data_IF_012617278454
#
_entry.id   IF_012617278454
#
_cell.length_a   1.000
_cell.length_b   1.000
_cell.length_c   1.000
_cell.angle_alpha   90.00
_cell.angle_beta   90.00
_cell.angle_gamma   90.00
#
_symmetry.space_group_name_H-M   'P 1'
#
loop_
_entity.id
_entity.type
_entity.pdbx_description
1 polymer ?
#
# COMPACT_ATOMS: atom_id res chain seq x y z
N UNK A 1 9.73 37.52 12.26
CA UNK A 1 8.87 38.08 13.02
C UNK A 1 7.40 37.46 13.37
N UNK A 2 6.65 37.38 12.38
CA UNK A 2 5.36 37.38 12.21
C UNK A 2 4.80 35.68 12.08
N UNK A 3 5.77 34.53 11.32
CA UNK A 3 5.48 33.42 11.61
C UNK A 3 5.50 32.31 13.05
N UNK A 4 5.83 33.28 13.86
CA UNK A 4 6.09 32.70 15.28
C UNK A 4 4.67 33.15 16.22
N UNK A 5 4.01 34.14 15.43
CA UNK A 5 2.86 35.14 16.25
C UNK A 5 1.80 33.87 15.84
N UNK A 6 1.55 33.45 14.70
CA UNK A 6 0.39 32.73 14.00
C UNK A 6 0.63 31.39 14.54
N UNK A 7 1.93 31.30 14.81
CA UNK A 7 1.88 29.40 15.19
C UNK A 7 1.50 29.71 16.91
N UNK A 8 1.59 30.59 17.77
CA UNK A 8 1.28 30.99 19.38
C UNK A 8 -0.48 30.90 18.93
N UNK A 9 -1.22 31.82 18.06
CA UNK A 9 -2.29 31.24 18.07
C UNK A 9 -3.27 30.30 17.35
N UNK A 10 -2.56 29.63 16.79
CA UNK A 10 -2.70 28.36 16.25
C UNK A 10 -2.73 26.93 17.93
N UNK A 11 -1.81 27.57 18.31
CA UNK A 11 -1.33 26.74 19.59
C UNK A 11 -2.15 26.92 20.65
N UNK A 12 -2.46 27.93 21.04
CA UNK A 12 -3.92 28.44 21.98
C UNK A 12 -5.03 28.22 21.32
N UNK A 13 -5.49 28.34 20.09
CA UNK A 13 -6.29 27.30 19.66
C UNK A 13 -6.93 25.75 19.68
N UNK A 14 -5.77 25.35 19.46
CA UNK A 14 -5.49 23.77 19.89
C UNK A 14 -5.47 22.97 21.47
N UNK A 15 -5.62 24.09 22.11
CA UNK A 15 -4.54 23.87 23.98
C UNK A 15 -6.26 24.37 24.45
N UNK A 16 -7.81 24.50 23.64
CA UNK A 16 -8.96 24.51 24.18
C UNK A 16 -9.45 22.83 24.89
N UNK A 17 -10.48 23.05 25.93
CA UNK A 17 -10.72 21.84 26.68
C UNK A 17 -11.31 21.04 25.24
N UNK A 18 -12.07 22.11 24.82
CA UNK A 18 -13.19 21.62 23.46
C UNK A 18 -12.23 20.82 22.59
N UNK A 19 -11.18 20.76 21.88
CA UNK A 19 -9.91 20.53 21.18
C UNK A 19 -9.29 19.28 21.70
N UNK A 20 -9.07 19.74 23.05
CA UNK A 20 -8.03 18.67 23.79
C UNK A 20 -8.36 17.16 23.22
N UNK A 21 -9.96 16.49 23.56
CA UNK A 21 -10.26 15.35 23.16
C UNK A 21 -9.78 14.69 21.63
N UNK A 22 -10.09 15.56 20.83
CA UNK A 22 -9.78 15.50 19.38
C UNK A 22 -8.36 15.40 19.19
N UNK A 23 -7.72 16.38 19.68
CA UNK A 23 -5.94 16.29 19.57
C UNK A 23 -5.53 14.96 20.01
N UNK A 24 -5.70 14.23 21.36
CA UNK A 24 -5.68 13.08 21.91
C UNK A 24 -5.40 11.71 20.90
N UNK A 25 -6.98 12.11 20.78
CA UNK A 25 -7.06 10.81 19.39
C UNK A 25 -6.52 10.32 18.53
N UNK A 26 -6.14 11.80 17.96
CA UNK A 26 -5.55 12.05 16.79
C UNK A 26 -3.75 11.75 17.15
N UNK A 27 -3.52 12.00 17.47
CA UNK A 27 -2.21 12.08 18.27
C UNK A 27 -2.12 10.58 18.77
N UNK A 28 -2.45 9.83 19.55
CA UNK A 28 -2.80 8.03 19.50
C UNK A 28 -2.83 7.40 18.35
N UNK A 29 -3.76 7.63 17.59
CA UNK A 29 -4.21 7.39 16.26
C UNK A 29 -2.49 7.21 15.45
N UNK A 30 -2.20 8.54 15.11
CA UNK A 30 -0.26 8.93 14.79
C UNK A 30 0.68 8.17 15.26
N UNK A 31 0.55 7.94 16.25
CA UNK A 31 1.62 7.34 17.11
C UNK A 31 1.58 5.73 16.94
N UNK A 32 -0.03 5.31 16.43
CA UNK A 32 0.14 3.83 15.99
C UNK A 32 0.37 3.83 14.43
N UNK A 33 -0.19 4.50 13.80
CA UNK A 33 0.04 4.65 12.28
C UNK A 33 1.43 4.81 12.68
N UNK A 34 2.60 5.41 13.47
CA UNK A 34 3.99 5.56 12.92
C UNK A 34 4.81 3.75 13.67
N UNK A 35 4.11 3.55 14.66
CA UNK A 35 4.38 2.26 14.85
C UNK A 35 4.36 1.13 14.34
N UNK A 36 3.12 1.05 13.78
CA UNK A 36 2.61 -0.06 12.93
C UNK A 36 2.04 0.08 11.47
N UNK A 37 2.23 1.66 10.88
CA UNK A 37 2.07 2.00 9.24
C UNK A 37 3.14 0.64 8.77
N UNK A 38 2.57 -0.66 8.04
CA UNK A 38 3.27 -1.36 6.70
C UNK A 38 3.79 -0.46 6.14
N UNK A 39 5.43 -0.27 5.87
CA UNK A 39 5.92 0.44 5.39
C UNK A 39 5.48 0.36 3.67
N UNK A 40 5.00 1.00 3.74
CA UNK A 40 4.49 1.15 1.90
C UNK A 40 5.59 1.62 1.09
N UNK A 41 6.37 2.69 1.46
CA UNK A 41 7.67 3.15 0.61
C UNK A 41 8.42 1.88 0.67
N UNK A 42 8.30 1.15 1.84
CA UNK A 42 9.93 -0.46 1.50
C UNK A 42 8.80 -1.45 0.38
N UNK A 43 7.78 -1.42 0.78
CA UNK A 43 6.56 -2.29 -0.46
C UNK A 43 6.65 -1.95 -1.63
N UNK A 44 6.95 -0.73 -2.14
CA UNK A 44 6.78 0.05 -3.32
C UNK A 44 7.75 -0.11 -4.09
N UNK A 45 8.97 -0.03 -2.99
CA UNK A 45 10.33 -0.33 -3.25
C UNK A 45 10.71 -1.97 -3.78
N UNK A 46 10.27 -2.37 -2.92
CA UNK A 46 10.59 -4.06 -3.45
C UNK A 46 9.79 -4.44 -4.52
N UNK A 47 8.59 -3.66 -4.19
CA UNK A 47 7.66 -4.25 -5.33
C UNK A 47 8.42 -3.76 -7.23
N UNK A 48 8.72 -2.82 -6.66
CA UNK A 48 9.37 -1.81 -7.95
C UNK A 48 10.60 -2.78 -8.71
N UNK A 49 11.79 -3.40 -7.68
CA UNK A 49 12.17 -4.66 -7.85
C UNK A 49 12.23 -5.61 -8.70
N UNK A 50 10.54 -5.87 -8.69
CA UNK A 50 10.02 -7.54 -9.29
C UNK A 50 9.63 -7.03 -10.32
N UNK A 51 8.23 -6.03 -10.29
CA UNK A 51 7.63 -5.55 -12.01
C UNK A 51 8.50 -5.63 -12.64
N UNK A 52 8.26 -6.28 -13.95
CA UNK A 52 8.66 -6.25 -14.84
C UNK A 52 8.10 -4.88 -15.97
N UNK A 53 8.46 -4.17 -16.97
CA UNK A 53 8.66 -3.05 -17.40
C UNK A 53 7.46 -3.10 -18.00
N UNK A 54 6.87 -4.23 -18.93
CA UNK A 54 5.84 -4.50 -19.57
C UNK A 54 4.41 -4.55 -18.46
N UNK A 55 4.53 -4.42 -17.33
CA UNK A 55 3.55 -4.53 -16.36
C UNK A 55 3.64 -3.27 -15.52
N UNK A 56 2.28 -2.68 -15.80
CA UNK A 56 1.66 -1.45 -14.84
C UNK A 56 0.84 -1.89 -13.69
N UNK A 57 1.36 -1.55 -11.83
CA UNK A 57 0.39 -1.41 -10.94
C UNK A 57 -0.37 -0.49 -11.13
N UNK A 58 -2.27 -0.97 -11.47
CA UNK A 58 -2.92 -0.16 -11.38
C UNK A 58 -3.57 0.63 -10.61
N UNK A 59 -3.76 -0.78 -9.04
CA UNK A 59 -4.09 -0.55 -7.70
C UNK A 59 -3.13 -1.33 -6.53
N UNK A 60 -3.18 -0.57 -5.25
CA UNK A 60 -2.39 -1.62 -4.34
C UNK A 60 -3.68 -1.13 -3.20
N UNK A 61 -3.99 -2.27 -2.86
CA UNK A 61 -5.28 -2.39 -1.21
C UNK A 61 -4.24 -2.27 0.30
N UNK A 62 -4.46 -1.68 1.20
CA UNK A 62 -3.95 -1.47 1.88
C UNK A 62 -3.46 -3.16 2.74
N UNK A 63 -2.68 -3.30 3.22
CA UNK A 63 -1.59 -4.78 3.64
C UNK A 63 -2.42 -5.11 4.92
N UNK A 64 -3.43 -6.22 4.46
CA UNK A 64 -4.26 -6.79 5.93
C UNK A 64 -3.20 -7.98 6.28
N UNK A 65 -3.23 -8.00 8.02
CA UNK A 65 -2.33 -9.05 8.29
C UNK A 65 -3.40 -10.14 8.14
N UNK A 66 -2.61 -11.20 7.72
CA UNK A 66 -3.17 -12.66 7.92
C UNK A 66 -3.95 -13.75 9.34
N UNK A 67 -4.10 -14.54 9.53
CA UNK A 67 -4.30 -15.31 10.65
C UNK A 67 -2.99 -15.97 11.42
N UNK A 68 -2.40 -15.73 10.07
CA UNK A 68 -0.72 -16.27 10.36
C UNK A 68 0.50 -15.07 10.60
N UNK A 69 -0.31 -14.23 11.04
CA UNK A 69 0.60 -12.39 11.30
C UNK A 69 1.49 -12.39 10.24
N UNK A 70 1.31 -12.78 8.73
CA UNK A 70 1.77 -12.30 7.88
C UNK A 70 1.12 -11.07 6.87
N UNK A 71 1.67 -10.12 6.15
CA UNK A 71 1.23 -9.44 5.45
C UNK A 71 1.14 -9.75 4.37
N UNK A 72 -0.61 -9.47 3.88
CA UNK A 72 -1.21 -9.81 2.67
C UNK A 72 -1.26 -8.53 1.72
N UNK A 73 -0.60 -8.75 0.74
CA UNK A 73 -0.80 -7.61 -0.51
C UNK A 73 -1.58 -7.94 -1.25
N UNK A 74 -3.28 -7.56 -2.02
CA UNK A 74 -3.81 -7.45 -2.71
C UNK A 74 -3.85 -6.40 -3.84
N UNK A 75 -3.63 -6.49 -4.75
CA UNK A 75 -3.07 -5.35 -6.01
C UNK A 75 -3.63 -5.81 -7.35
N UNK A 76 -4.00 -4.58 -8.19
CA UNK A 76 -4.20 -5.11 -9.79
C UNK A 76 -3.36 -4.45 -10.32
N UNK A 77 -2.71 -5.00 -11.70
CA UNK A 77 -2.13 -5.18 -12.22
C UNK A 77 -2.52 -5.55 -13.73
N UNK A 78 -2.21 -4.08 -14.85
CA UNK A 78 -2.41 -4.02 -15.92
C UNK A 78 -1.09 -4.33 -16.86
N UNK A 79 -1.28 -4.89 -18.09
CA UNK A 79 -0.75 -5.29 -19.21
C UNK A 79 -1.36 -5.50 -20.60
N UNK A 80 -0.65 -4.70 -21.59
CA UNK A 80 -1.38 -4.57 -23.20
C UNK A 80 -1.77 -6.44 -23.32
N UNK A 81 -0.68 -7.18 -22.86
CA UNK A 81 -0.64 -8.70 -23.13
C UNK A 81 -0.97 -9.68 -22.21
N UNK A 82 -1.41 -10.20 -21.81
CA UNK A 82 -1.68 -11.56 -21.23
C UNK A 82 -0.59 -12.34 -20.28
N UNK A 83 0.97 -12.36 -21.04
CA UNK A 83 2.05 -12.95 -20.82
C UNK A 83 3.16 -12.14 -19.77
N UNK A 84 3.22 -11.30 -20.02
CA UNK A 84 3.98 -10.39 -19.01
C UNK A 84 3.61 -10.69 -17.33
N UNK A 85 1.79 -10.73 -17.51
CA UNK A 85 1.94 -11.20 -15.76
C UNK A 85 2.11 -12.48 -15.60
N UNK A 86 2.23 -12.74 -15.97
CA UNK A 86 2.27 -14.32 -15.97
C UNK A 86 4.10 -14.37 -15.45
N UNK A 87 5.21 -13.71 -16.03
CA UNK A 87 6.49 -13.12 -16.19
C UNK A 87 6.33 -12.87 -14.33
N UNK A 88 5.42 -11.60 -14.10
CA UNK A 88 5.28 -11.58 -13.15
C UNK A 88 5.02 -11.73 -11.70
N UNK A 89 4.07 -12.91 -11.73
CA UNK A 89 3.54 -13.97 -11.01
C UNK A 89 4.58 -15.06 -10.64
N UNK A 90 5.39 -15.32 -11.91
CA UNK A 90 6.25 -16.41 -11.34
C UNK A 90 8.17 -15.78 -10.75
N UNK A 91 8.25 -14.53 -11.05
CA UNK A 91 9.16 -13.65 -9.97
C UNK A 91 8.32 -13.32 -8.80
N UNK A 92 7.23 -13.42 -9.05
CA UNK A 92 6.66 -12.94 -7.34
C UNK A 92 7.08 -14.20 -6.54
N UNK A 93 6.46 -15.40 -6.61
CA UNK A 93 7.02 -16.87 -5.93
C UNK A 93 8.24 -17.01 -5.98
N UNK A 94 9.32 -16.84 -7.00
CA UNK A 94 10.41 -17.06 -6.92
C UNK A 94 11.42 -15.62 -5.56
N UNK A 95 10.81 -14.92 -5.27
CA UNK A 95 11.46 -14.07 -4.32
C UNK A 95 11.12 -14.15 -3.09
N UNK A 96 12.35 -14.30 -2.48
CA UNK A 96 12.46 -14.10 -0.78
C UNK A 96 11.85 -13.30 0.01
N UNK A 97 10.89 -12.26 -0.45
CA UNK A 97 10.60 -11.02 -0.02
C UNK A 97 8.98 -11.53 -0.12
N UNK A 98 8.33 -11.92 -1.30
CA UNK A 98 7.49 -12.22 -1.90
C UNK A 98 6.91 -13.43 -1.72
N UNK A 99 5.88 -14.32 -0.78
CA UNK A 99 5.51 -15.56 -1.02
C UNK A 99 4.41 -16.17 -1.45
N UNK A 100 3.83 -17.31 -1.83
CA UNK A 100 2.73 -17.58 -2.80
C UNK A 100 2.04 -16.59 -3.08
N UNK A 101 1.72 -16.60 -4.69
CA UNK A 101 0.84 -15.73 -4.94
C UNK A 101 -0.29 -16.54 -5.34
N UNK A 102 -1.39 -15.61 -5.46
CA UNK A 102 -3.06 -15.92 -6.10
C UNK A 102 -3.59 -14.91 -6.73
N UNK A 103 -3.95 -15.52 -8.07
CA UNK A 103 -4.72 -14.81 -9.09
C UNK A 103 -6.43 -14.74 -8.74
N UNK A 104 -6.84 -13.74 -8.27
CA UNK A 104 -8.29 -13.50 -7.98
C UNK A 104 -8.93 -13.50 -9.10
N UNK A 105 -8.38 -12.67 -10.06
CA UNK A 105 -9.31 -12.73 -11.19
C UNK A 105 -8.55 -12.14 -12.08
N UNK A 106 -9.73 -11.83 -13.51
CA UNK A 106 -8.80 -11.41 -14.66
C UNK A 106 -9.88 -10.52 -15.06
N UNK A 107 -9.23 -9.27 -15.67
CA UNK A 107 -10.62 -8.33 -15.98
C UNK A 107 -10.28 -8.08 -18.01
N UNK A 108 -10.84 -8.35 -19.04
CA UNK A 108 -10.08 -8.28 -20.29
C UNK A 108 -10.34 -6.83 -20.90
N UNK A 109 -9.66 -6.12 -21.82
CA UNK A 109 -9.73 -4.97 -22.12
C UNK A 109 -11.06 -4.58 -22.41
N UNK A 110 -11.23 -3.56 -22.15
CA UNK A 110 -12.33 -2.91 -22.53
C UNK A 110 -12.92 -1.74 -23.76
N UNK A 111 -14.03 -0.97 -24.40
CA UNK A 111 -13.84 0.05 -24.97
C UNK A 111 -13.17 1.47 -24.28
N UNK A 112 -13.47 1.68 -22.83
CA UNK A 112 -12.84 2.33 -21.83
C UNK A 112 -11.29 2.21 -21.20
N UNK A 113 -11.10 1.04 -21.66
CA UNK A 113 -9.90 0.22 -20.76
C UNK A 113 -8.85 -0.51 -21.54
N UNK A 114 -7.63 -0.03 -21.89
CA UNK A 114 -6.94 -1.05 -23.01
C UNK A 114 -6.70 -1.94 -22.81
N UNK A 115 -6.01 -1.52 -21.09
CA UNK A 115 -5.18 -2.78 -20.35
C UNK A 115 -6.29 -4.17 -19.81
N UNK A 116 -5.10 -5.46 -20.17
CA UNK A 116 -5.93 -6.59 -19.45
C UNK A 116 -5.36 -6.06 -17.87
N UNK A 117 -6.67 -6.38 -17.03
CA UNK A 117 -6.17 -6.29 -15.69
C UNK A 117 -6.43 -7.49 -14.77
N UNK A 118 -5.35 -7.34 -14.25
CA UNK A 118 -5.16 -8.87 -13.03
C UNK A 118 -5.71 -8.65 -11.80
N UNK A 119 -6.29 -8.95 -10.80
CA UNK A 119 -5.98 -8.83 -9.32
C UNK A 119 -5.11 -10.12 -8.90
N UNK A 120 -4.09 -9.72 -8.25
CA UNK A 120 -2.93 -10.65 -7.73
C UNK A 120 -2.82 -10.54 -6.17
N UNK A 121 -3.24 -11.12 -5.43
CA UNK A 121 -2.96 -11.35 -4.05
C UNK A 121 -1.57 -12.42 -3.79
N UNK A 122 -0.59 -11.45 -3.07
CA UNK A 122 0.29 -11.94 -2.57
C UNK A 122 0.72 -12.20 -1.06
N UNK A 123 1.40 -12.91 -0.58
CA UNK A 123 1.92 -12.86 0.84
C UNK A 123 3.34 -11.98 0.87
N UNK A 124 3.46 -11.08 1.68
CA UNK A 124 4.47 -10.34 2.02
C UNK A 124 5.49 -11.06 3.18
N UNK A 125 6.60 -11.21 2.86
CA UNK A 125 7.05 -11.74 4.20
C UNK A 125 7.91 -10.89 5.16
N UNK A 126 7.31 -9.74 5.40
CA UNK A 126 7.93 -8.80 6.32
C UNK A 126 7.40 -9.20 7.78
N UNK A 127 8.14 -9.50 8.33
CA UNK A 127 8.50 -9.98 9.75
C UNK A 127 7.81 -8.47 10.60
N UNK A 128 6.56 -8.34 11.14
CA UNK A 128 6.56 -7.62 11.93
C UNK A 128 7.45 -7.57 13.65
#
# INVERSE_FOLDING_TARGET
ARVNAEQAQLDALLRRPENAEVLERSVFLNSLIERKAISWTRIFADLEKIMPSNVRLVSVRLPQINTQNQVLLDMVVGADEPAPVLQLLKKLQESKQFGPTSLVNSIPPSQTDKLWKYRVSVNYAQKL
#
